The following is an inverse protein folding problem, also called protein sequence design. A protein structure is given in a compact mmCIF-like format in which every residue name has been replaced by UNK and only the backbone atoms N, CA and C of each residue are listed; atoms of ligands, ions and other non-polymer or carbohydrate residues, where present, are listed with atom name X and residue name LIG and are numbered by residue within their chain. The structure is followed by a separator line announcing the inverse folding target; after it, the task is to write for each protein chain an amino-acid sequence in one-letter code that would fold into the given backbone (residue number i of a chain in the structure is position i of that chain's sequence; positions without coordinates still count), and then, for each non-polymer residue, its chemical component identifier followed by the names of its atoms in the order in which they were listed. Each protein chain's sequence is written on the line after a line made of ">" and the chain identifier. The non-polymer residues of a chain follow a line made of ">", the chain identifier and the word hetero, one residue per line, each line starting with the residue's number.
data_IF_406799764562
#
_entry.id   IF_406799764562
#
_cell.length_a   1.000
_cell.length_b   1.000
_cell.length_c   1.000
_cell.angle_alpha   90.00
_cell.angle_beta   90.00
_cell.angle_gamma   90.00
#
_symmetry.space_group_name_H-M   'P 1'
#
loop_
_entity.id
_entity.type
_entity.pdbx_description
1 polymer ?
#
# COMPACT_ATOMS: atom_id res chain seq x y z
N UNK A 1 -3.21 38.49 -7.68
CA UNK A 1 -2.70 38.16 -6.46
C UNK A 1 -3.33 36.97 -5.84
N UNK A 2 -5.10 37.80 -4.89
CA UNK A 2 -5.85 36.54 -4.26
C UNK A 2 -6.08 35.75 -5.12
N UNK A 3 -6.57 36.13 -6.23
CA UNK A 3 -7.34 34.92 -7.08
C UNK A 3 -6.51 33.64 -6.98
N UNK A 4 -5.17 33.73 -7.04
CA UNK A 4 -4.73 32.30 -6.92
C UNK A 4 -4.61 31.20 -5.81
N UNK A 5 -5.08 32.04 -4.56
CA UNK A 5 -5.22 31.41 -3.41
C UNK A 5 -7.02 30.67 -3.30
N UNK A 6 -7.76 31.20 -4.33
CA UNK A 6 -9.22 30.26 -4.25
C UNK A 6 -8.95 29.32 -5.62
N UNK A 7 -8.06 29.75 -6.19
CA UNK A 7 -7.67 28.11 -7.21
C UNK A 7 -7.18 27.26 -6.75
N UNK A 8 -6.44 27.44 -5.58
CA UNK A 8 -5.81 26.13 -4.77
C UNK A 8 -6.57 25.58 -4.05
N UNK A 9 -7.37 26.13 -3.28
CA UNK A 9 -8.50 25.68 -2.62
C UNK A 9 -9.59 24.66 -3.53
N UNK A 10 -9.56 24.92 -4.62
CA UNK A 10 -10.65 24.19 -5.35
C UNK A 10 -10.11 22.94 -5.77
N UNK A 11 -8.79 22.61 -5.69
CA UNK A 11 -8.02 21.74 -6.26
C UNK A 11 -7.98 20.85 -4.94
N UNK A 12 -8.16 21.25 -3.80
CA UNK A 12 -7.45 20.37 -2.79
C UNK A 12 -9.03 20.02 -2.30
N UNK A 13 -10.55 20.83 -2.80
CA UNK A 13 -11.50 20.01 -2.36
C UNK A 13 -11.66 18.79 -3.26
N UNK A 14 -11.04 18.23 -4.68
CA UNK A 14 -11.72 17.44 -5.89
C UNK A 14 -10.83 16.43 -4.65
N UNK A 15 -9.77 16.03 -4.04
CA UNK A 15 -8.92 15.58 -3.81
C UNK A 15 -9.53 14.49 -2.42
N UNK A 16 -10.13 15.15 -1.37
CA UNK A 16 -10.78 14.31 -1.20
C UNK A 16 -12.26 13.44 -1.28
N UNK A 17 -12.73 14.03 -2.42
CA UNK A 17 -13.87 13.48 -3.18
C UNK A 17 -13.64 11.81 -3.77
N UNK A 18 -12.16 12.20 -4.61
CA UNK A 18 -11.88 10.78 -5.15
C UNK A 18 -11.14 9.72 -3.95
N UNK A 19 -10.59 10.32 -3.20
CA UNK A 19 -10.23 9.14 -2.17
C UNK A 19 -11.38 8.64 -1.31
N UNK A 20 -12.74 9.10 -1.30
CA UNK A 20 -13.88 8.48 -0.58
C UNK A 20 -14.56 7.40 -1.76
N UNK A 21 -14.08 7.39 -2.85
CA UNK A 21 -14.59 6.65 -3.86
C UNK A 21 -14.07 6.08 -3.83
N UNK A 22 -12.92 5.18 -3.31
CA UNK A 22 -11.80 4.30 -3.21
C UNK A 22 -12.36 3.49 -2.34
N UNK A 23 -12.05 2.24 -2.22
CA UNK A 23 -12.05 0.84 -1.13
C UNK A 23 -11.19 1.46 0.32
N UNK A 24 -11.51 1.17 1.21
CA UNK A 24 -10.92 1.43 2.24
C UNK A 24 -9.64 0.35 3.14
N UNK A 25 -8.42 0.94 3.00
CA UNK A 25 -8.08 0.01 4.00
C UNK A 25 -7.69 0.65 4.84
N UNK A 26 -8.26 -0.67 6.12
CA UNK A 26 -8.49 0.02 7.70
C UNK A 26 -7.66 -1.00 8.62
N UNK A 27 -6.26 -1.70 8.17
CA UNK A 27 -5.48 -1.74 8.77
C UNK A 27 -4.33 -2.71 7.85
N UNK A 28 -2.88 -1.98 7.91
CA UNK A 28 -1.61 -2.60 7.44
C UNK A 28 -0.63 -3.08 8.74
N UNK A 29 -0.10 -4.32 8.58
CA UNK A 29 1.07 -4.66 9.25
C UNK A 29 1.87 -5.19 8.10
N UNK A 30 3.50 -4.59 8.54
CA UNK A 30 4.54 -5.36 7.64
C UNK A 30 5.04 -5.99 8.51
N UNK A 31 5.29 -7.32 8.04
CA UNK A 31 6.15 -8.40 9.14
C UNK A 31 6.85 -9.48 7.81
N UNK A 32 7.87 -10.66 8.54
CA UNK A 32 8.69 -11.46 7.77
C UNK A 32 7.63 -12.71 7.84
N UNK A 33 6.21 -13.05 8.28
CA UNK A 33 5.53 -14.24 7.72
C UNK A 33 3.90 -13.83 8.11
N UNK A 34 3.99 -14.40 7.44
CA UNK A 34 2.00 -14.51 7.37
C UNK A 34 1.50 -16.17 7.91
N UNK A 35 0.75 -16.06 9.53
CA UNK A 35 0.39 -17.19 9.73
C UNK A 35 -1.06 -17.04 10.31
N UNK A 36 -2.20 -18.21 9.94
CA UNK A 36 -3.14 -18.05 10.00
C UNK A 36 -3.74 -16.82 9.78
N UNK A 37 -3.59 -15.87 8.65
CA UNK A 37 -3.83 -15.18 8.22
C UNK A 37 -3.80 -13.76 8.84
N UNK A 38 -3.12 -13.86 9.89
CA UNK A 38 -2.08 -12.91 10.52
C UNK A 38 -0.67 -12.51 10.34
N UNK A 39 0.10 -11.17 10.61
CA UNK A 39 1.39 -11.17 10.07
C UNK A 39 2.16 -11.88 11.86
N UNK A 40 3.11 -12.36 11.70
CA UNK A 40 4.11 -12.92 12.53
C UNK A 40 5.01 -12.23 12.27
N UNK A 41 5.85 -11.64 13.43
CA UNK A 41 7.38 -11.53 13.35
C UNK A 41 7.10 -10.20 12.80
N UNK A 42 5.99 -9.33 12.76
CA UNK A 42 6.26 -7.85 12.34
C UNK A 42 7.49 -6.75 12.32
N UNK A 43 7.47 -6.42 11.72
CA UNK A 43 8.98 -5.66 11.49
C UNK A 43 9.27 -4.41 9.97
N UNK A 44 9.66 -3.33 10.48
CA UNK A 44 10.23 -2.80 9.10
C UNK A 44 11.43 -2.63 9.00
N UNK A 45 12.44 -3.44 9.23
CA UNK A 45 14.02 -4.00 8.84
C UNK A 45 14.34 -5.48 8.82
N UNK A 46 14.77 -5.65 7.92
CA UNK A 46 14.35 -6.69 7.22
C UNK A 46 16.49 -6.98 6.63
N UNK A 47 16.85 -8.05 6.60
CA UNK A 47 18.33 -8.18 5.93
C UNK A 47 18.00 -9.03 4.05
N UNK A 48 19.18 -8.53 3.80
CA UNK A 48 19.20 -8.59 2.50
C UNK A 48 18.63 -10.06 2.16
N UNK A 49 17.38 -10.43 0.92
CA UNK A 49 17.13 -11.23 1.05
C UNK A 49 16.34 -12.43 1.67
N UNK A 50 15.26 -11.51 2.72
CA UNK A 50 14.28 -11.72 3.27
C UNK A 50 13.11 -11.28 2.64
N UNK A 51 12.18 -12.02 3.15
CA UNK A 51 11.22 -12.05 2.38
C UNK A 51 9.92 -10.78 3.63
N UNK A 52 9.56 -9.98 2.80
CA UNK A 52 9.05 -9.08 3.46
C UNK A 52 7.01 -9.20 2.96
N UNK A 53 6.15 -8.85 3.74
CA UNK A 53 4.95 -9.22 3.73
C UNK A 53 4.19 -7.93 4.04
N UNK A 54 3.86 -7.76 3.22
CA UNK A 54 2.42 -6.30 3.06
C UNK A 54 0.69 -7.20 3.39
N UNK A 55 0.94 -6.95 4.94
CA UNK A 55 -0.43 -7.50 5.32
C UNK A 55 -1.41 -6.49 5.46
N UNK A 56 -3.01 -6.61 4.49
CA UNK A 56 -3.44 -5.55 4.66
C UNK A 56 -5.33 -6.44 5.18
N UNK A 57 -6.15 -5.29 5.42
CA UNK A 57 -7.48 -5.37 5.78
C UNK A 57 -8.57 -4.75 4.91
N UNK A 58 -9.07 -5.11 4.18
CA UNK A 58 -9.66 -4.57 3.41
C UNK A 58 -11.39 -3.78 3.29
N UNK A 59 -11.45 -2.78 3.43
CA UNK A 59 -13.45 -3.00 3.54
C UNK A 59 -13.86 -2.61 2.07
N UNK A 60 -15.24 -2.58 1.86
CA UNK A 60 -15.52 -2.12 0.58
C UNK A 60 -14.84 -1.72 -0.63
N UNK A 61 -14.06 -2.65 -1.25
CA UNK A 61 -13.88 -3.36 -2.36
C UNK A 61 -13.88 -4.33 -2.74
N UNK A 62 -14.79 -5.32 -2.21
CA UNK A 62 -15.17 -6.72 -3.65
C UNK A 62 -14.86 -6.52 -4.31
N UNK A 63 -14.63 -7.72 -5.33
CA UNK A 63 -14.23 -7.61 -6.80
C UNK A 63 -13.29 -6.54 -7.66
N UNK A 64 -12.78 -6.03 -6.33
CA UNK A 64 -11.99 -4.78 -6.97
C UNK A 64 -10.57 -5.69 -6.89
N UNK A 65 -9.30 -4.89 -7.90
CA UNK A 65 -7.83 -5.36 -8.02
C UNK A 65 -7.37 -4.46 -7.38
N UNK A 66 -6.43 -4.49 -6.34
CA UNK A 66 -5.07 -3.93 -5.88
C UNK A 66 -4.06 -3.92 -6.11
N UNK A 67 -3.14 -2.81 -6.31
CA UNK A 67 -1.65 -3.00 -6.32
C UNK A 67 -1.01 -2.69 -5.10
N UNK A 68 0.33 -3.45 -5.14
CA UNK A 68 1.02 -2.94 -4.36
C UNK A 68 2.35 -2.81 -5.39
N UNK A 69 2.99 -1.82 -4.84
CA UNK A 69 3.96 -1.90 -5.82
C UNK A 69 5.21 -1.79 -4.64
N UNK A 70 6.29 -2.36 -4.65
CA UNK A 70 7.94 -2.16 -4.14
C UNK A 70 8.44 -1.45 -4.90
N UNK A 71 8.98 -0.53 -4.08
CA UNK A 71 10.09 0.56 -5.05
C UNK A 71 10.83 0.76 -4.15
N UNK A 72 12.31 0.43 -5.14
CA UNK A 72 14.17 0.95 -4.61
C UNK A 72 14.73 1.60 -6.11
N UNK A 73 15.53 2.89 -5.69
CA UNK A 73 15.74 3.60 -6.37
C UNK A 73 15.42 3.75 -7.72
N UNK A 74 14.43 3.99 -7.77
CA UNK A 74 13.50 4.32 -9.24
C UNK A 74 12.96 3.02 -9.77
N UNK A 75 13.06 1.68 -9.07
CA UNK A 75 12.60 0.77 -9.70
C UNK A 75 11.31 0.42 -9.08
N UNK A 76 10.21 -0.07 -9.74
CA UNK A 76 9.09 -0.11 -9.05
C UNK A 76 8.77 -1.99 -9.37
N UNK A 77 8.19 -2.94 -8.65
CA UNK A 77 8.00 -4.03 -9.05
C UNK A 77 5.86 -4.24 -8.24
N UNK A 78 5.20 -4.07 -9.01
CA UNK A 78 4.04 -3.77 -8.84
C UNK A 78 3.66 -5.47 -8.66
N UNK A 79 2.36 -5.91 -7.98
CA UNK A 79 1.70 -7.08 -7.62
C UNK A 79 0.35 -7.13 -7.76
N UNK A 80 -0.33 -7.74 -8.20
CA UNK A 80 -1.60 -7.59 -7.99
C UNK A 80 -2.73 -8.39 -7.05
N UNK A 81 -3.61 -7.84 -6.37
CA UNK A 81 -4.39 -8.80 -5.13
C UNK A 81 -5.99 -8.40 -5.81
N UNK A 82 -6.23 -9.47 -5.84
CA UNK A 82 -7.93 -9.38 -6.05
C UNK A 82 -8.83 -9.28 -4.48
N UNK A 83 -9.55 -8.31 -4.38
CA UNK A 83 -10.17 -8.65 -3.50
C UNK A 83 -11.70 -9.02 -3.14
N UNK A 84 -11.68 -9.91 -2.70
CA UNK A 84 -12.68 -11.03 -3.05
C UNK A 84 -14.09 -10.82 -2.22
N UNK A 85 -13.71 -9.87 -1.17
CA UNK A 85 -14.68 -9.83 -0.18
C UNK A 85 -15.18 -8.18 0.64
N UNK A 86 -15.54 -7.87 1.50
CA UNK A 86 -15.53 -6.85 2.53
C UNK A 86 -15.45 -7.60 3.52
N UNK A 87 -14.41 -6.65 4.55
CA UNK A 87 -13.19 -7.19 5.30
C UNK A 87 -12.32 -8.50 5.07
N UNK A 88 -11.80 -8.02 3.71
CA UNK A 88 -10.71 -8.82 3.57
C UNK A 88 -9.53 -8.85 4.00
N UNK A 89 -8.97 -9.90 4.14
CA UNK A 89 -7.46 -10.15 4.92
C UNK A 89 -7.11 -10.64 3.49
N UNK A 90 -5.52 -10.02 3.22
CA UNK A 90 -4.88 -10.53 2.03
C UNK A 90 -3.06 -9.63 2.56
N UNK A 91 -2.76 -9.97 1.30
CA UNK A 91 -1.10 -9.67 1.92
C UNK A 91 -0.40 -9.40 -0.08
N UNK A 92 0.67 -9.49 0.02
CA UNK A 92 1.13 -9.42 -0.99
C UNK A 92 3.00 -9.57 -0.20
N UNK A 93 3.99 -10.11 -0.94
CA UNK A 93 5.21 -10.13 -0.46
C UNK A 93 6.23 -10.04 -1.64
N UNK A 94 7.60 -10.07 -0.97
CA UNK A 94 8.75 -9.79 -2.14
C UNK A 94 9.74 -9.96 -1.37
N UNK A 95 11.09 -10.59 -2.08
CA UNK A 95 12.22 -10.90 -1.36
C UNK A 95 12.66 -9.91 -1.87
N UNK A 96 13.49 -9.00 -1.12
CA UNK A 96 14.56 -7.80 -0.86
C UNK A 96 15.41 -8.20 -0.63
N UNK A 97 16.54 -7.70 -1.77
CA UNK A 97 17.66 -7.89 -2.16
C UNK A 97 18.28 -7.04 -1.93
N UNK A 98 17.92 -5.65 -2.31
CA UNK A 98 18.72 -4.97 -2.64
C UNK A 98 18.50 -3.89 -0.93
N UNK A 99 19.77 -3.66 -0.61
CA UNK A 99 19.58 -2.84 0.62
C UNK A 99 19.23 -1.74 0.30
N UNK A 100 18.56 -0.85 1.30
CA UNK A 100 18.35 0.50 1.23
C UNK A 100 16.85 1.02 2.05
N UNK A 101 16.50 1.92 1.83
CA UNK A 101 15.30 2.12 2.01
C UNK A 101 14.39 1.82 0.82
N UNK A 102 13.23 1.15 1.16
CA UNK A 102 12.25 0.98 0.08
C UNK A 102 11.15 1.56 0.64
N UNK A 103 9.79 1.69 -0.24
CA UNK A 103 8.83 2.06 -0.22
C UNK A 103 7.55 1.14 -0.73
N UNK A 104 6.88 0.55 0.13
CA UNK A 104 5.49 -0.25 -0.94
C UNK A 104 3.96 0.83 -0.45
N UNK A 105 3.63 0.58 -1.79
CA UNK A 105 2.63 1.88 -1.83
C UNK A 105 1.66 1.06 -2.40
N UNK A 106 0.26 0.77 -1.92
CA UNK A 106 -1.27 0.43 -2.30
C UNK A 106 -2.14 1.19 -3.06
N UNK A 107 -2.48 1.15 -4.23
CA UNK A 107 -3.03 1.75 -5.40
C UNK A 107 -4.36 0.82 -5.84
N UNK A 108 -5.66 1.93 -5.92
CA UNK A 108 -6.96 1.08 -6.86
C UNK A 108 -6.30 0.65 -8.28
N UNK A 109 -7.56 0.58 -8.59
CA UNK A 109 -7.81 0.15 -9.71
C UNK A 109 -7.51 1.62 -10.76
N UNK A 110 -7.95 2.68 -10.16
CA UNK A 110 -7.65 4.19 -10.89
C UNK A 110 -6.64 4.89 -10.80
N UNK A 111 -5.61 3.91 -9.84
CA UNK A 111 -4.34 4.51 -9.68
C UNK A 111 -4.21 5.33 -8.12
N UNK A 112 -5.41 5.51 -7.62
CA UNK A 112 -5.58 5.94 -6.09
C UNK A 112 -4.42 5.70 -5.39
N UNK A 113 -3.85 5.94 -4.40
CA UNK A 113 -2.90 5.47 -3.50
C UNK A 113 -3.76 5.60 -2.15
N UNK A 114 -3.92 4.31 -1.30
CA UNK A 114 -4.85 4.16 -0.44
C UNK A 114 -4.23 3.86 0.46
N UNK A 115 -2.57 3.56 0.79
CA UNK A 115 -1.71 3.27 1.62
C UNK A 115 0.25 3.42 1.00
N UNK A 116 0.85 3.78 1.47
CA UNK A 116 2.15 3.93 1.82
C UNK A 116 2.93 3.36 3.22
N UNK A 117 4.16 2.40 2.90
CA UNK A 117 4.53 2.00 4.08
C UNK A 117 5.75 2.14 3.73
N UNK A 118 7.21 2.26 4.41
CA UNK A 118 8.47 2.63 4.55
C UNK A 118 9.26 1.45 5.54
N UNK A 119 10.45 0.58 4.70
CA UNK A 119 10.77 -0.46 5.15
C UNK A 119 12.10 0.06 4.81
N UNK A 120 13.22 -0.83 5.57
CA UNK A 120 14.74 -0.88 5.63
C UNK A 120 15.16 -1.49 5.32
N UNK A 121 16.46 -2.30 4.92
CA UNK A 121 16.89 -3.57 4.47
C UNK A 121 17.95 -3.36 4.13
N UNK A 122 18.98 -3.72 5.66
CA UNK A 122 20.33 -3.69 6.08
C UNK A 122 20.92 -4.74 6.55
#
# INVERSE_FOLDING_TARGET
>A
MKRFSAVCAMLALLVPVLALAAGKITETKLGKNVVDRKVANESSVFAPGERAYLWMKVDDAAGETLTVTWEINGQAYPAELKIGGSAWRTWASKSLHIAGEWTVTVTDAAGAKLHESRLTVK
#
